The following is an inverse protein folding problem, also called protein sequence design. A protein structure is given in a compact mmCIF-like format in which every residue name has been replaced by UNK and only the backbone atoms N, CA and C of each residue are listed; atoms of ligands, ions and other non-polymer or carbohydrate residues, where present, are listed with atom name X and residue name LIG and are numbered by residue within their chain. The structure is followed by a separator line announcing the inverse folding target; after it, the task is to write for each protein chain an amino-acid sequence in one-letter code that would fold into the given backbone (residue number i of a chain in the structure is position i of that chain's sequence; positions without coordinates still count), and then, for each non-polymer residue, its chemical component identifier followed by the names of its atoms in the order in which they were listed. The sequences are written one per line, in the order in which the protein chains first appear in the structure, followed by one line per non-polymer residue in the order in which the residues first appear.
data_IF_353851995800
#
_entry.id   IF_353851995800
#
_cell.length_a   1.000
_cell.length_b   1.000
_cell.length_c   1.000
_cell.angle_alpha   90.00
_cell.angle_beta   90.00
_cell.angle_gamma   90.00
#
_symmetry.space_group_name_H-M   'P 1'
#
loop_
_entity.id
_entity.type
_entity.pdbx_description
1 polymer ?
#
# COMPACT_ATOMS: atom_id res chain seq x y z
N UNK A 1 9.91 18.92 6.45
CA UNK A 1 10.62 18.99 5.47
C UNK A 1 9.61 18.30 4.15
N UNK A 2 9.41 19.33 3.08
CA UNK A 2 8.94 18.73 1.87
C UNK A 2 7.38 18.51 1.95
N UNK A 3 6.64 19.64 2.38
CA UNK A 3 4.88 19.53 2.03
C UNK A 3 4.93 20.73 1.21
N UNK A 4 5.54 20.59 -0.39
CA UNK A 4 5.50 21.07 -1.38
C UNK A 4 5.09 20.26 -2.98
N UNK A 5 3.74 19.65 -2.78
CA UNK A 5 2.98 18.73 -3.94
C UNK A 5 1.56 19.04 -3.24
N UNK A 6 0.91 19.32 -4.43
CA UNK A 6 -0.33 19.14 -4.48
C UNK A 6 -0.87 17.45 -5.19
N UNK A 7 0.50 16.66 -4.97
CA UNK A 7 0.23 15.18 -5.20
C UNK A 7 0.23 14.31 -3.96
N UNK A 8 -0.50 13.54 -3.28
CA UNK A 8 -0.19 12.56 -2.90
C UNK A 8 0.07 11.30 -3.01
N UNK A 9 0.35 10.16 -2.79
CA UNK A 9 1.06 9.18 -3.26
C UNK A 9 1.04 8.57 -2.08
N UNK A 10 -0.29 7.65 -1.59
CA UNK A 10 -0.67 6.68 -0.64
C UNK A 10 -0.71 5.06 -0.74
N UNK A 11 -0.13 4.35 0.13
CA UNK A 11 -0.83 2.81 -0.42
C UNK A 11 -1.06 2.10 1.02
N UNK A 12 -2.14 0.96 0.61
CA UNK A 12 -2.69 0.43 1.92
C UNK A 12 -2.89 -1.08 1.44
N UNK A 13 -2.08 -1.56 2.38
CA UNK A 13 -2.37 -3.15 2.31
C UNK A 13 -3.55 -3.51 2.96
N UNK A 14 -4.36 -4.52 2.49
CA UNK A 14 -5.60 -5.10 2.87
C UNK A 14 -5.31 -6.40 3.63
N UNK A 15 -5.93 -6.91 4.53
CA UNK A 15 -5.63 -8.25 5.13
C UNK A 15 -6.32 -9.29 3.87
N UNK A 16 -5.52 -10.59 4.42
CA UNK A 16 -5.67 -11.66 3.78
C UNK A 16 -7.42 -11.91 3.90
N UNK A 17 -8.16 -11.90 2.59
CA UNK A 17 -9.62 -12.94 2.99
C UNK A 17 -9.21 -14.32 2.83
N UNK A 18 -10.67 -14.61 3.26
CA UNK A 18 -10.92 -16.03 3.41
C UNK A 18 -10.38 -17.15 2.41
N UNK A 19 -10.42 -17.04 1.55
CA UNK A 19 -9.98 -17.31 0.25
C UNK A 19 -8.35 -17.77 0.53
N UNK A 20 -7.71 -16.67 0.55
CA UNK A 20 -6.53 -16.99 0.50
C UNK A 20 -6.05 -17.35 1.86
N UNK A 21 -6.55 -17.27 3.02
CA UNK A 21 -6.44 -18.07 4.14
C UNK A 21 -6.40 -19.57 3.93
N UNK A 22 -7.40 -20.31 3.51
CA UNK A 22 -7.92 -21.50 3.08
C UNK A 22 -6.70 -21.84 2.13
N UNK A 23 -5.65 -21.32 1.49
CA UNK A 23 -5.30 -22.00 0.60
C UNK A 23 -4.06 -21.94 1.31
N UNK A 24 -3.46 -21.29 2.44
CA UNK A 24 -2.10 -21.47 3.24
C UNK A 24 -1.62 -20.64 2.40
N UNK A 25 -1.97 -19.24 1.44
CA UNK A 25 -1.13 -17.40 0.86
C UNK A 25 -0.25 -17.24 2.17
N UNK A 26 1.14 -16.93 1.61
CA UNK A 26 1.76 -16.11 2.49
C UNK A 26 1.73 -14.64 1.81
N UNK A 27 2.17 -13.81 3.34
CA UNK A 27 1.97 -12.22 3.10
C UNK A 27 3.99 -11.95 2.26
N UNK A 28 3.38 -11.10 1.20
CA UNK A 28 4.82 -11.11 0.75
C UNK A 28 4.93 -9.17 0.54
N UNK A 29 3.93 -8.85 1.40
CA UNK A 29 4.23 -7.26 1.06
C UNK A 29 4.13 -6.62 3.44
N UNK A 30 5.75 -6.06 3.20
CA UNK A 30 6.07 -6.08 4.61
C UNK A 30 5.86 -4.45 4.62
N UNK A 31 5.37 -3.66 5.35
CA UNK A 31 5.08 -2.57 5.61
C UNK A 31 6.28 -1.82 6.81
N UNK A 32 7.64 -1.43 6.85
CA UNK A 32 8.93 -1.30 7.30
C UNK A 32 8.47 0.09 8.35
N UNK A 33 8.39 1.13 7.79
CA UNK A 33 7.77 2.34 8.44
C UNK A 33 6.51 2.72 7.65
N UNK A 34 6.52 4.32 8.10
CA UNK A 34 5.51 5.46 7.60
C UNK A 34 5.41 5.06 6.02
N UNK A 35 6.82 4.86 5.51
CA UNK A 35 7.03 5.79 4.07
C UNK A 35 7.37 4.56 3.28
N UNK A 36 7.52 3.78 3.43
CA UNK A 36 8.43 2.18 3.04
C UNK A 36 7.97 1.14 3.32
N UNK A 37 8.09 0.49 2.45
CA UNK A 37 7.22 -0.51 2.05
C UNK A 37 7.79 -1.99 1.32
N UNK A 38 8.13 -2.95 1.50
CA UNK A 38 9.12 -3.96 1.15
C UNK A 38 8.02 -5.17 0.21
N UNK A 39 8.13 -5.19 -1.10
CA UNK A 39 7.71 -6.94 -1.57
C UNK A 39 8.60 -7.68 -1.35
N UNK A 40 8.54 -9.09 -0.91
CA UNK A 40 9.51 -10.35 -1.07
C UNK A 40 9.03 -10.97 -2.22
N UNK A 41 10.02 -11.82 -2.74
CA UNK A 41 9.69 -12.37 -3.73
C UNK A 41 8.94 -14.08 -3.05
N UNK A 42 8.23 -14.66 -3.69
CA UNK A 42 7.65 -15.96 -3.64
C UNK A 42 8.39 -16.88 -3.32
N UNK A 43 8.08 -17.68 -2.11
CA UNK A 43 8.90 -18.83 -1.74
C UNK A 43 9.18 -19.40 -2.59
N UNK A 44 10.53 -20.36 -2.83
CA UNK A 44 10.67 -21.60 -3.64
C UNK A 44 9.74 -22.71 -3.49
N UNK A 45 9.45 -23.17 -2.18
CA UNK A 45 8.46 -23.96 -2.14
C UNK A 45 6.74 -23.67 -2.61
N UNK A 46 6.35 -22.43 -2.83
CA UNK A 46 5.15 -22.21 -2.94
C UNK A 46 4.72 -23.06 -4.44
N UNK A 47 3.88 -24.04 -4.05
CA UNK A 47 3.70 -25.17 -5.65
C UNK A 47 3.22 -24.38 -6.62
N UNK A 48 2.59 -23.04 -6.48
CA UNK A 48 2.01 -22.13 -7.27
C UNK A 48 3.02 -21.09 -8.26
N UNK A 49 4.17 -20.81 -7.78
CA UNK A 49 5.25 -19.76 -8.25
C UNK A 49 5.94 -20.50 -9.15
N UNK A 50 5.70 -21.76 -9.76
CA UNK A 50 5.93 -21.82 -11.34
C UNK A 50 5.45 -21.48 -12.38
N UNK A 51 6.21 -20.74 -13.26
CA UNK A 51 5.76 -20.07 -14.54
C UNK A 51 5.97 -18.96 -14.97
N UNK A 52 6.11 -18.19 -13.64
CA UNK A 52 6.28 -16.39 -14.53
C UNK A 52 7.56 -15.87 -14.67
N UNK A 53 8.37 -16.46 -16.01
CA UNK A 53 9.61 -15.05 -16.24
C UNK A 53 9.20 -13.69 -15.68
N UNK A 54 10.00 -13.20 -14.47
CA UNK A 54 9.51 -11.67 -14.83
C UNK A 54 10.18 -11.43 -13.07
N UNK A 55 9.36 -11.69 -12.23
CA UNK A 55 9.91 -10.94 -11.11
C UNK A 55 11.55 -12.08 -10.65
N UNK A 56 12.38 -10.64 -9.98
CA UNK A 56 13.98 -10.89 -10.01
C UNK A 56 13.75 -11.84 -8.84
N UNK A 57 13.86 -12.45 -8.23
CA UNK A 57 14.72 -13.36 -6.69
C UNK A 57 14.85 -12.29 -5.67
N UNK A 58 14.79 -10.91 -5.52
CA UNK A 58 15.20 -9.83 -4.77
C UNK A 58 13.60 -9.43 -4.08
N UNK A 59 14.26 -8.94 -2.98
CA UNK A 59 13.45 -7.71 -2.36
C UNK A 59 12.96 -6.97 -2.73
N UNK A 60 11.94 -5.88 -2.90
CA UNK A 60 11.99 -4.85 -3.43
C UNK A 60 11.44 -3.92 -3.01
N UNK A 61 12.41 -2.89 -2.31
CA UNK A 61 11.45 -1.59 -1.76
C UNK A 61 11.12 -0.80 -2.41
N UNK A 62 9.73 -0.35 -2.01
CA UNK A 62 9.01 0.86 -2.07
C UNK A 62 9.07 1.88 -1.64
N UNK A 63 8.64 3.27 -2.02
CA UNK A 63 8.58 4.35 -0.65
C UNK A 63 7.70 5.36 -1.56
N UNK A 64 6.91 5.86 -0.71
CA UNK A 64 5.10 6.66 -0.78
C UNK A 64 5.26 7.65 0.18
N UNK A 65 4.39 8.65 -0.03
CA UNK A 65 3.98 9.70 0.94
C UNK A 65 3.50 8.91 2.39
N UNK A 66 2.58 7.64 2.27
CA UNK A 66 2.53 7.28 3.35
C UNK A 66 1.71 5.69 2.78
N UNK A 67 2.66 4.89 3.57
CA UNK A 67 2.36 3.53 3.70
C UNK A 67 1.74 2.84 4.97
N UNK A 68 0.15 2.18 4.78
CA UNK A 68 -0.61 1.50 5.90
C UNK A 68 -0.84 0.19 5.67
N UNK A 69 -0.66 -0.81 7.04
CA UNK A 69 -0.69 -1.85 7.17
C UNK A 69 -2.08 -2.59 6.89
N UNK A 70 -2.06 -3.91 7.12
CA UNK A 70 -3.91 -4.89 7.03
C UNK A 70 -4.71 -4.52 8.37
N UNK A 71 -3.73 -3.61 9.68
CA UNK A 71 -4.50 -3.20 10.98
C UNK A 71 -4.87 -2.11 11.05
N UNK A 72 -4.29 -1.32 9.75
CA UNK A 72 -5.10 0.10 9.62
C UNK A 72 -6.34 0.31 9.34
N UNK A 73 -6.83 1.42 9.98
CA UNK A 73 -8.80 1.54 9.86
C UNK A 73 -8.63 2.56 9.10
N UNK A 74 -9.76 2.67 8.60
CA UNK A 74 -10.14 3.21 7.60
C UNK A 74 -9.97 4.86 7.86
N UNK A 75 -10.63 5.19 9.23
CA UNK A 75 -10.44 6.64 9.92
C UNK A 75 -8.79 7.12 9.69
N UNK A 76 -8.03 6.44 10.10
CA UNK A 76 -6.72 6.75 9.97
C UNK A 76 -6.01 7.10 8.39
N UNK A 77 -7.09 6.70 7.58
CA UNK A 77 -6.82 7.04 6.21
C UNK A 77 -7.17 8.15 5.64
N UNK A 78 -8.40 8.61 5.79
CA UNK A 78 -9.05 9.38 6.03
C UNK A 78 -8.73 10.78 6.66
N UNK A 79 -8.56 10.53 7.69
CA UNK A 79 -8.06 11.81 8.91
C UNK A 79 -6.74 12.53 8.06
N UNK A 80 -5.94 11.79 7.34
CA UNK A 80 -4.74 11.93 6.43
C UNK A 80 -4.71 12.21 5.54
N UNK A 81 -5.88 11.62 4.18
CA UNK A 81 -5.88 12.28 2.88
C UNK A 81 -7.19 12.85 2.80
N UNK A 82 -8.45 12.10 3.15
CA UNK A 82 -9.80 12.98 3.49
C UNK A 82 -9.99 14.16 3.66
N UNK A 83 -9.34 14.68 4.59
CA UNK A 83 -9.37 16.20 5.93
C UNK A 83 -8.91 17.03 4.86
N UNK A 84 -7.73 16.95 4.62
CA UNK A 84 -7.31 17.75 3.74
C UNK A 84 -7.68 18.15 2.62
N UNK A 85 -7.90 16.92 1.75
CA UNK A 85 -8.74 17.30 0.47
C UNK A 85 -10.46 17.97 0.44
N UNK A 86 -10.73 17.64 1.57
CA UNK A 86 -12.04 18.21 1.76
C UNK A 86 -11.58 19.75 2.16
N UNK A 87 -10.92 20.35 2.79
CA UNK A 87 -10.00 21.38 2.75
C UNK A 87 -9.96 22.05 1.95
N UNK A 88 -9.32 21.74 0.62
CA UNK A 88 -9.22 22.23 -0.49
C UNK A 88 -10.48 22.49 -1.17
N UNK A 89 -11.02 21.54 -1.26
CA UNK A 89 -12.36 21.13 -1.80
C UNK A 89 -13.24 22.70 -1.30
N UNK A 90 -13.19 22.79 -0.17
CA UNK A 90 -14.16 23.87 0.46
C UNK A 90 -13.76 25.80 0.04
N UNK A 91 -12.34 25.52 0.19
CA UNK A 91 -11.32 26.27 -0.09
C UNK A 91 -11.68 26.90 -1.86
N UNK A 92 -12.45 26.09 -2.50
CA UNK A 92 -12.95 26.44 -4.19
C UNK A 92 -11.69 25.83 -4.98
N UNK A 93 -11.10 24.88 -4.44
CA UNK A 93 -10.04 24.21 -5.62
C UNK A 93 -11.10 22.76 -6.24
N UNK A 94 -10.04 22.42 -7.29
CA UNK A 94 -10.27 21.22 -7.47
C UNK A 94 -9.37 20.12 -7.33
N UNK A 95 -10.39 19.38 -6.66
CA UNK A 95 -9.79 18.00 -5.98
C UNK A 95 -9.62 16.71 -6.98
N UNK A 96 -8.77 15.81 -7.02
CA UNK A 96 -9.23 14.05 -7.54
C UNK A 96 -8.63 13.04 -6.00
N UNK A 97 -9.37 12.21 -6.48
CA UNK A 97 -8.90 11.11 -5.58
C UNK A 97 -8.70 9.86 -5.83
N UNK A 98 -7.97 8.80 -6.11
CA UNK A 98 -7.91 7.20 -7.01
C UNK A 98 -7.77 6.19 -6.03
N UNK A 99 -8.69 5.28 -6.24
CA UNK A 99 -8.65 4.32 -4.93
C UNK A 99 -9.14 3.17 -5.86
#
# INVERSE_FOLDING_TARGET
MADSGNIKVVVRCRPMNSREKARGASHLIDVIDEHQLVLNPPQESDPKGGGGKGTKKATMPFSFDRSYDENTEQRTLFEYVGVELLSHAFNGFNTCVFA
#
